data_IF_476780811160
#
_entry.id   IF_476780811160
#
_cell.length_a   1.000
_cell.length_b   1.000
_cell.length_c   1.000
_cell.angle_alpha   90.00
_cell.angle_beta   90.00
_cell.angle_gamma   90.00
#
_symmetry.space_group_name_H-M   'P 1'
#
loop_
_entity.id
_entity.type
_entity.pdbx_description
1 polymer ?
#
# COMPACT_ATOMS: atom_id res chain seq x y z
N UNK A 1 17.78 -25.93 -38.42
CA UNK A 1 16.34 -26.13 -38.06
C UNK A 1 16.16 -26.46 -36.65
N UNK A 2 15.23 -25.53 -35.73
CA UNK A 2 14.75 -25.68 -34.48
C UNK A 2 15.90 -25.43 -33.63
N UNK A 3 15.30 -24.82 -32.22
CA UNK A 3 13.96 -24.52 -32.12
C UNK A 3 14.19 -22.83 -31.37
N UNK A 4 13.25 -22.03 -31.94
CA UNK A 4 12.40 -20.52 -31.20
C UNK A 4 11.79 -20.70 -30.29
N UNK A 5 12.23 -21.33 -28.96
CA UNK A 5 11.16 -21.32 -27.61
C UNK A 5 10.85 -19.96 -27.28
N UNK A 6 9.38 -19.74 -27.68
CA UNK A 6 8.84 -18.44 -27.18
C UNK A 6 8.59 -18.11 -25.78
N UNK A 7 9.51 -16.85 -25.11
CA UNK A 7 9.52 -16.31 -24.02
C UNK A 7 8.08 -16.27 -23.23
N UNK A 8 7.13 -17.02 -24.02
CA UNK A 8 5.75 -17.31 -22.88
C UNK A 8 5.76 -18.37 -21.81
N UNK A 9 6.84 -19.59 -21.84
CA UNK A 9 7.05 -20.69 -21.24
C UNK A 9 7.45 -20.40 -19.72
N UNK A 10 8.12 -19.43 -19.51
CA UNK A 10 8.91 -19.23 -18.09
C UNK A 10 7.72 -18.07 -17.01
N UNK A 11 6.74 -18.00 -18.02
CA UNK A 11 5.97 -17.50 -17.19
C UNK A 11 4.60 -18.16 -16.02
N UNK A 12 5.05 -19.68 -16.37
CA UNK A 12 3.92 -20.55 -15.64
C UNK A 12 4.55 -20.86 -14.50
N UNK A 13 4.42 -19.91 -13.30
CA UNK A 13 4.77 -20.07 -12.00
C UNK A 13 3.62 -19.85 -11.04
N UNK A 14 2.99 -21.54 -10.91
CA UNK A 14 1.34 -21.06 -10.23
C UNK A 14 1.92 -20.93 -8.67
N UNK A 15 1.48 -19.31 -8.62
CA UNK A 15 1.59 -18.70 -7.38
C UNK A 15 -0.23 -19.11 -6.84
N UNK A 16 -0.45 -19.99 -6.16
CA UNK A 16 -2.26 -19.87 -5.86
C UNK A 16 -1.79 -19.73 -4.42
N UNK A 17 -2.77 -18.16 -4.22
CA UNK A 17 -3.10 -17.42 -3.03
C UNK A 17 -3.64 -16.45 -3.22
N UNK A 18 -5.13 -16.76 -2.74
CA UNK A 18 -6.40 -15.77 -3.20
C UNK A 18 -6.48 -14.38 -2.73
N UNK A 19 -6.68 -13.37 -3.81
CA UNK A 19 -7.18 -12.14 -3.58
C UNK A 19 -8.63 -11.89 -4.24
N UNK A 20 -9.07 -11.79 -3.61
CA UNK A 20 -10.56 -10.89 -4.04
C UNK A 20 -10.13 -9.68 -5.01
N UNK A 21 -11.28 -10.13 -6.07
CA UNK A 21 -11.11 -9.00 -7.04
C UNK A 21 -11.74 -7.52 -6.72
N UNK A 22 -11.22 -6.56 -6.13
CA UNK A 22 -11.69 -5.45 -5.96
C UNK A 22 -11.54 -4.52 -7.33
N UNK A 23 -12.37 -4.73 -8.32
CA UNK A 23 -13.12 -3.32 -9.30
C UNK A 23 -12.61 -1.90 -9.13
N UNK A 24 -11.36 -1.54 -9.79
CA UNK A 24 -10.96 0.08 -9.62
C UNK A 24 -12.06 0.73 -10.54
N UNK A 25 -13.00 1.50 -10.05
CA UNK A 25 -14.38 2.13 -10.84
C UNK A 25 -13.11 3.71 -11.01
N UNK A 26 -13.26 3.49 -12.06
CA UNK A 26 -12.39 5.52 -13.28
C UNK A 26 -13.23 6.03 -13.23
N UNK A 27 -13.36 7.29 -12.54
CA UNK A 27 -14.46 8.27 -12.38
C UNK A 27 -13.52 9.21 -13.61
N UNK A 28 -14.08 9.51 -14.98
CA UNK A 28 -13.43 10.19 -15.91
C UNK A 28 -14.70 11.30 -15.60
N UNK A 29 -13.92 12.66 -15.31
CA UNK A 29 -14.94 13.67 -15.18
C UNK A 29 -15.19 14.70 -17.00
N UNK A 30 -16.29 14.49 -17.13
CA UNK A 30 -16.57 15.04 -18.51
C UNK A 30 -17.84 16.15 -17.98
N UNK A 31 -17.85 17.59 -18.04
CA UNK A 31 -19.04 18.27 -17.98
C UNK A 31 -19.84 18.34 -19.33
N UNK A 32 -20.96 18.21 -18.83
CA UNK A 32 -22.07 18.67 -20.28
C UNK A 32 -23.09 19.39 -19.12
N UNK A 33 -23.43 20.14 -19.58
CA UNK A 33 -25.08 21.22 -18.90
C UNK A 33 -26.21 20.57 -19.98
N UNK A 34 -27.17 20.22 -19.23
CA UNK A 34 -28.52 20.56 -19.72
C UNK A 34 -29.61 19.83 -18.81
N UNK A 35 -30.56 20.93 -17.95
CA UNK A 35 -31.75 20.77 -17.52
C UNK A 35 -32.69 19.47 -17.83
N UNK A 36 -33.72 19.25 -17.21
CA UNK A 36 -34.91 18.32 -17.27
C UNK A 36 -34.91 17.29 -16.48
N UNK A 37 -35.93 18.19 -15.24
CA UNK A 37 -37.06 16.70 -14.79
C UNK A 37 -36.67 16.30 -14.13
N UNK A 38 -37.02 15.95 -12.59
CA UNK A 38 -37.10 15.74 -11.38
C UNK A 38 -38.37 14.46 -11.59
N UNK A 39 -37.79 12.99 -12.18
CA UNK A 39 -38.56 11.85 -11.60
C UNK A 39 -38.31 10.97 -11.08
N UNK A 40 -38.46 10.61 -9.74
CA UNK A 40 -38.72 9.22 -8.42
C UNK A 40 -39.10 8.44 -9.56
N UNK A 41 -38.07 7.12 -9.59
CA UNK A 41 -38.28 5.88 -9.91
C UNK A 41 -39.17 5.36 -8.47
N UNK A 42 -40.49 5.26 -9.47
CA UNK A 42 -41.29 4.15 -9.10
C UNK A 42 -40.82 2.83 -9.00
N UNK A 43 -40.65 1.70 -8.50
CA UNK A 43 -40.25 -0.16 -8.52
C UNK A 43 -41.98 0.21 -8.77
N UNK A 44 -42.53 -0.43 -9.97
CA UNK A 44 -43.63 -1.40 -9.66
C UNK A 44 -43.04 -2.87 -10.59
N UNK A 45 -43.25 -3.81 -9.96
CA UNK A 45 -43.46 -5.09 -9.83
C UNK A 45 -44.40 -5.46 -8.64
N UNK A 46 -45.72 -5.91 -9.16
CA UNK A 46 -46.49 -7.34 -8.43
C UNK A 46 -46.19 -8.50 -8.25
N UNK A 47 -46.27 -9.27 -7.20
CA UNK A 47 -46.27 -10.71 -6.74
C UNK A 47 -45.31 -11.24 -6.23
N UNK A 48 -45.39 -11.61 -5.10
CA UNK A 48 -45.40 -12.78 -4.48
C UNK A 48 -45.71 -12.94 -3.32
N UNK A 49 -46.94 -13.08 -2.68
CA UNK A 49 -47.51 -13.78 -1.47
C UNK A 49 -46.67 -14.68 -0.43
N UNK A 50 -46.06 -14.59 0.45
CA UNK A 50 -45.09 -15.31 1.19
C UNK A 50 -44.03 -15.06 1.10
N UNK A 51 -43.54 -14.47 2.75
CA UNK A 51 -42.48 -14.50 3.55
C UNK A 51 -42.82 -15.02 4.91
N UNK A 52 -43.18 -15.85 6.03
CA UNK A 52 -43.09 -15.56 7.40
C UNK A 52 -41.42 -14.66 7.53
N UNK A 53 -41.47 -13.58 7.93
CA UNK A 53 -40.98 -12.81 9.21
C UNK A 53 -40.53 -13.88 10.30
N UNK A 54 -39.43 -14.41 10.89
CA UNK A 54 -39.00 -15.08 12.05
C UNK A 54 -39.08 -14.32 13.15
N UNK A 55 -40.21 -13.44 13.33
CA UNK A 55 -39.61 -13.35 15.07
C UNK A 55 -40.41 -14.15 15.93
N UNK A 56 -39.63 -14.75 16.80
CA UNK A 56 -40.06 -15.56 18.02
C UNK A 56 -41.48 -14.48 18.44
N UNK A 57 -42.49 -15.09 18.00
CA UNK A 57 -44.05 -14.37 18.50
C UNK A 57 -44.28 -15.59 19.56
N UNK A 58 -43.61 -15.03 20.53
CA UNK A 58 -45.05 -15.89 22.14
C UNK A 58 -46.19 -14.87 21.99
N UNK A 59 -46.65 -15.92 21.01
CA UNK A 59 -48.39 -15.92 21.25
C UNK A 59 -48.52 -16.39 22.88
N UNK A 60 -48.50 -15.70 23.78
CA UNK A 60 -49.18 -15.79 25.45
C UNK A 60 -51.01 -15.58 24.78
N UNK A 61 -51.51 -16.54 24.45
CA UNK A 61 -52.29 -17.45 24.55
C UNK A 61 -53.02 -17.09 25.85
N UNK A 62 -53.23 -16.05 26.62
CA UNK A 62 -54.31 -15.61 27.76
C UNK A 62 -55.52 -16.46 27.33
N UNK A 63 -56.03 -17.79 27.44
CA UNK A 63 -57.17 -18.15 27.47
C UNK A 63 -58.18 -17.38 28.93
N UNK A 64 -58.43 -16.22 28.23
CA UNK A 64 -59.75 -15.67 29.05
C UNK A 64 -60.48 -16.72 29.11
N UNK A 65 -60.92 -18.16 30.27
CA UNK A 65 -62.00 -18.23 30.24
C UNK A 65 -62.20 -17.48 32.03
N UNK A 66 -62.87 -16.27 31.72
CA UNK A 66 -64.11 -15.72 32.60
C UNK A 66 -64.92 -16.25 32.72
N UNK A 67 -65.69 -16.69 34.04
CA UNK A 67 -66.87 -16.99 34.49
C UNK A 67 -67.20 -18.27 34.40
N UNK A 68 -67.54 -18.64 35.68
CA UNK A 68 -68.79 -19.25 36.58
C UNK A 68 -68.98 -20.67 36.55
N UNK A 69 -68.19 -21.56 37.94
CA UNK A 69 -68.80 -22.36 38.90
C UNK A 69 -68.75 -21.51 39.79
N UNK A 70 -69.63 -20.95 40.72
CA UNK A 70 -70.12 -20.87 42.38
C UNK A 70 -69.95 -22.44 42.46
N UNK A 71 -69.36 -22.83 43.73
CA UNK A 71 -69.17 -24.55 44.00
C UNK A 71 -67.80 -24.65 44.23
N UNK A 72 -67.81 -25.07 45.16
CA UNK A 72 -66.48 -26.28 45.63
C UNK A 72 -65.00 -26.53 45.46
N UNK A 73 -64.65 -26.48 46.60
CA UNK A 73 -63.02 -26.82 46.81
C UNK A 73 -62.01 -26.28 46.01
N UNK A 74 -61.67 -26.10 47.18
CA UNK A 74 -60.40 -24.68 47.60
C UNK A 74 -59.23 -25.41 47.44
N UNK A 75 -58.57 -26.36 46.37
CA UNK A 75 -57.44 -27.03 45.74
C UNK A 75 -57.09 -26.52 44.52
N UNK A 76 -57.62 -26.53 44.02
CA UNK A 76 -57.43 -25.54 42.12
C UNK A 76 -56.94 -24.40 42.38
N UNK A 77 -57.22 -23.58 42.95
CA UNK A 77 -56.29 -22.33 42.67
C UNK A 77 -54.93 -22.08 43.65
N UNK A 78 -54.89 -22.80 44.42
CA UNK A 78 -53.47 -23.05 44.80
C UNK A 78 -52.45 -23.56 44.09
N UNK A 79 -52.44 -25.23 42.76
CA UNK A 79 -51.67 -25.19 42.26
C UNK A 79 -51.73 -23.92 40.65
N UNK A 80 -52.74 -23.75 40.34
CA UNK A 80 -52.53 -22.40 39.22
C UNK A 80 -51.99 -21.72 39.95
N UNK A 81 -51.80 -20.79 40.61
CA UNK A 81 -51.50 -19.76 41.40
C UNK A 81 -49.61 -19.99 41.50
N UNK A 82 -49.40 -21.19 42.72
CA UNK A 82 -48.21 -21.78 41.91
C UNK A 82 -47.40 -22.38 40.86
N UNK A 83 -48.27 -22.61 39.67
CA UNK A 83 -47.90 -22.35 38.18
C UNK A 83 -47.41 -20.81 37.87
N UNK A 84 -48.41 -20.33 38.00
CA UNK A 84 -48.14 -18.62 37.59
C UNK A 84 -46.97 -18.11 38.34
N UNK A 85 -46.89 -18.21 39.99
CA UNK A 85 -45.26 -18.33 40.40
C UNK A 85 -44.39 -18.82 39.84
N UNK A 86 -43.90 -19.87 39.58
CA UNK A 86 -42.84 -20.44 39.12
C UNK A 86 -42.72 -19.71 37.33
N UNK A 87 -43.67 -19.35 36.71
CA UNK A 87 -43.70 -19.00 35.54
C UNK A 87 -42.93 -17.46 35.68
N UNK A 88 -43.33 -16.72 36.94
CA UNK A 88 -42.95 -15.42 37.21
C UNK A 88 -41.87 -15.65 37.85
N UNK A 89 -40.93 -16.59 38.14
CA UNK A 89 -39.71 -16.91 38.73
C UNK A 89 -38.84 -17.10 38.23
N UNK A 90 -39.46 -18.21 36.31
CA UNK A 90 -38.32 -18.93 35.40
C UNK A 90 -38.34 -16.97 34.55
N UNK A 91 -39.39 -16.38 34.39
CA UNK A 91 -38.93 -14.75 33.80
C UNK A 91 -38.29 -14.17 34.32
N UNK A 92 -37.98 -13.80 35.56
CA UNK A 92 -37.52 -13.09 36.41
C UNK A 92 -35.92 -13.63 36.55
N UNK A 93 -35.43 -14.75 36.12
CA UNK A 93 -34.02 -15.62 36.35
C UNK A 93 -33.67 -15.22 35.20
N UNK A 94 -34.74 -15.48 33.63
CA UNK A 94 -34.33 -14.91 32.57
C UNK A 94 -33.60 -13.52 32.03
N UNK A 95 -34.41 -12.24 32.71
CA UNK A 95 -34.47 -11.48 32.50
C UNK A 95 -33.05 -10.89 33.47
N UNK A 96 -32.62 -11.46 34.67
CA UNK A 96 -31.51 -11.12 35.69
C UNK A 96 -30.28 -12.07 34.76
N UNK A 97 -30.23 -12.56 34.32
CA UNK A 97 -29.33 -13.61 33.32
C UNK A 97 -28.97 -13.12 32.04
N UNK A 98 -30.38 -11.95 31.78
CA UNK A 98 -30.01 -10.99 30.52
C UNK A 98 -29.11 -10.16 30.96
N UNK A 99 -29.35 -9.17 32.31
CA UNK A 99 -28.91 -8.01 33.12
C UNK A 99 -27.70 -8.53 33.17
N UNK A 100 -27.04 -9.57 33.50
CA UNK A 100 -25.55 -10.04 33.98
C UNK A 100 -24.82 -10.23 32.74
N UNK A 101 -25.33 -10.63 31.98
CA UNK A 101 -24.34 -10.56 30.84
C UNK A 101 -24.51 -9.13 29.78
N UNK A 102 -25.46 -8.29 30.01
CA UNK A 102 -24.94 -7.21 29.58
C UNK A 102 -23.81 -6.39 30.43
N UNK A 103 -23.81 -6.58 32.10
CA UNK A 103 -22.86 -5.73 32.39
C UNK A 103 -21.59 -6.46 32.23
N UNK A 104 -21.55 -7.71 32.59
CA UNK A 104 -20.53 -8.15 31.56
C UNK A 104 -19.60 -7.64 30.34
N UNK A 105 -20.66 -7.43 29.46
CA UNK A 105 -20.53 -7.04 28.06
C UNK A 105 -19.56 -5.09 28.52
N UNK A 106 -20.20 -4.26 29.50
CA UNK A 106 -19.50 -3.13 29.98
C UNK A 106 -18.45 -3.49 31.01
N UNK A 107 -18.27 -4.20 31.22
CA UNK A 107 -17.20 -4.51 31.99
C UNK A 107 -15.84 -5.24 31.06
N UNK A 108 -16.38 -5.56 29.76
CA UNK A 108 -15.38 -5.95 29.08
C UNK A 108 -14.92 -4.83 28.00
N UNK A 109 -15.54 -3.98 27.83
CA UNK A 109 -15.63 -2.60 26.84
C UNK A 109 -14.88 -1.57 27.70
N UNK A 110 -14.79 -1.42 28.83
CA UNK A 110 -14.17 -0.58 29.63
C UNK A 110 -12.23 -1.54 29.93
N UNK A 111 -12.29 -2.25 29.57
CA UNK A 111 -10.63 -2.99 29.18
C UNK A 111 -10.66 -2.71 28.03
N UNK A 112 -11.44 -2.73 27.15
CA UNK A 112 -10.78 -2.93 26.00
C UNK A 112 -10.88 -1.12 25.53
N UNK A 113 -10.97 0.01 25.75
CA UNK A 113 -11.38 1.05 25.53
C UNK A 113 -10.08 2.24 26.88
N UNK A 114 -9.26 2.31 26.23
CA UNK A 114 -7.68 2.54 26.93
C UNK A 114 -8.68 4.05 27.38
N UNK A 115 -9.15 5.20 27.10
CA UNK A 115 -9.57 6.33 27.79
C UNK A 115 -10.79 5.84 29.03
N UNK A 116 -11.29 4.86 28.79
CA UNK A 116 -12.18 3.98 29.79
C UNK A 116 -11.10 3.65 31.38
N UNK A 117 -10.07 3.24 30.89
CA UNK A 117 -9.44 2.46 32.12
C UNK A 117 -8.49 3.69 32.61
N UNK A 118 -8.19 4.55 32.30
CA UNK A 118 -7.27 5.77 32.61
C UNK A 118 -8.50 6.29 34.09
N UNK A 119 -9.90 6.41 34.11
CA UNK A 119 -10.42 6.54 34.90
C UNK A 119 -10.62 6.10 36.23
N UNK A 120 -10.55 5.15 36.33
CA UNK A 120 -11.26 3.77 37.22
C UNK A 120 -10.07 3.54 38.23
N UNK A 121 -8.83 3.63 37.62
CA UNK A 121 -7.63 3.46 38.60
C UNK A 121 -7.02 4.32 39.81
N UNK A 122 -7.70 5.26 39.81
CA UNK A 122 -7.23 6.69 40.57
C UNK A 122 -8.06 7.03 41.53
N UNK A 123 -9.64 7.33 41.31
CA UNK A 123 -10.79 7.95 41.71
C UNK A 123 -12.14 7.01 42.40
N UNK A 124 -12.15 5.86 42.29
CA UNK A 124 -12.88 5.34 42.55
C UNK A 124 -14.08 5.20 42.14
N UNK A 125 -14.49 6.42 41.01
CA UNK A 125 -15.76 6.42 40.36
C UNK A 125 -15.98 5.46 39.11
N UNK A 126 -16.95 5.06 39.22
CA UNK A 126 -17.24 3.96 38.14
C UNK A 126 -18.08 5.16 36.69
N UNK A 127 -17.49 4.43 36.01
CA UNK A 127 -17.81 4.89 34.76
C UNK A 127 -19.28 5.37 34.32
N UNK A 128 -20.42 6.11 34.06
CA UNK A 128 -21.61 6.35 33.72
C UNK A 128 -21.73 5.50 32.59
N UNK A 129 -22.58 4.59 32.39
CA UNK A 129 -23.02 3.38 30.85
C UNK A 129 -22.86 4.29 29.74
N UNK A 130 -23.60 5.55 29.63
CA UNK A 130 -23.65 6.19 28.38
C UNK A 130 -22.64 7.20 27.85
N UNK A 131 -21.38 7.31 29.02
CA UNK A 131 -20.22 7.83 28.87
C UNK A 131 -19.16 7.22 28.32
N UNK A 132 -19.11 5.87 29.24
CA UNK A 132 -18.60 4.14 28.32
C UNK A 132 -19.00 4.36 26.71
N UNK A 133 -19.96 3.97 26.46
CA UNK A 133 -20.90 3.71 25.22
C UNK A 133 -20.09 5.06 23.89
N UNK A 134 -19.83 6.09 24.39
CA UNK A 134 -19.68 7.47 23.90
C UNK A 134 -18.24 7.20 23.43
N UNK A 135 -17.50 7.05 24.75
CA UNK A 135 -15.64 6.37 24.55
C UNK A 135 -15.64 5.57 23.79
N UNK A 136 -16.66 4.50 23.60
CA UNK A 136 -15.93 3.32 22.71
C UNK A 136 -16.54 3.69 21.34
N UNK A 137 -17.66 4.73 20.91
CA UNK A 137 -17.79 4.89 19.51
C UNK A 137 -16.06 5.67 18.99
N UNK A 138 -15.92 6.65 19.97
CA UNK A 138 -15.03 7.38 19.83
C UNK A 138 -13.54 6.83 19.08
N UNK A 139 -13.63 5.67 20.15
CA UNK A 139 -11.93 4.57 20.01
C UNK A 139 -12.54 3.72 19.02
N UNK A 140 -13.42 3.53 18.40
CA UNK A 140 -14.20 2.67 17.10
C UNK A 140 -13.31 3.76 15.75
N UNK A 141 -14.05 5.04 15.90
CA UNK A 141 -13.86 6.05 14.62
C UNK A 141 -12.05 6.40 15.26
N UNK A 142 -11.36 6.28 16.10
CA UNK A 142 -9.90 6.62 16.20
C UNK A 142 -9.32 5.15 15.72
N UNK A 143 -10.05 4.03 15.81
CA UNK A 143 -9.29 2.54 15.17
C UNK A 143 -9.46 2.91 13.64
N UNK A 144 -10.56 2.90 12.99
CA UNK A 144 -10.62 3.14 12.07
C UNK A 144 -9.56 3.90 11.10
N UNK A 145 -9.60 5.17 11.41
CA UNK A 145 -8.69 6.25 11.22
C UNK A 145 -7.18 5.64 10.91
N UNK A 146 -6.93 4.80 11.95
CA UNK A 146 -5.46 4.37 12.22
C UNK A 146 -5.69 3.10 11.20
N UNK A 147 -6.42 2.32 11.04
CA UNK A 147 -6.38 1.13 10.02
C UNK A 147 -5.97 1.72 8.75
N UNK A 148 -7.26 2.82 7.86
CA UNK A 148 -7.04 3.19 7.01
C UNK A 148 -5.66 3.46 6.59
N UNK A 149 -5.31 4.86 7.98
CA UNK A 149 -3.19 5.18 7.41
C UNK A 149 -2.58 4.44 7.56
N UNK A 150 -2.62 3.17 8.07
CA UNK A 150 -2.06 2.01 7.91
C UNK A 150 -1.87 1.16 6.17
N UNK A 151 -3.22 1.02 5.69
CA UNK A 151 -3.36 0.81 4.36
C UNK A 151 -3.10 1.41 3.69
N UNK A 152 -2.97 2.50 4.09
CA UNK A 152 -2.50 4.09 2.54
C UNK A 152 -0.67 4.09 2.71
N UNK A 153 -0.09 3.65 3.80
CA UNK A 153 1.04 3.55 4.10
C UNK A 153 1.81 2.17 3.16
N UNK A 154 1.12 0.90 3.91
CA UNK A 154 1.35 -0.20 2.92
C UNK A 154 1.05 -0.39 1.85
N UNK A 155 0.26 0.27 1.01
CA UNK A 155 -0.26 0.74 -0.02
C UNK A 155 1.17 1.44 -1.17
N UNK A 156 1.65 2.59 -0.38
CA UNK A 156 2.63 3.36 -0.96
C UNK A 156 3.99 2.57 -0.79
N UNK A 157 4.58 1.65 0.68
CA UNK A 157 5.14 0.84 0.36
C UNK A 157 5.48 0.15 -0.85
N UNK A 158 4.25 -1.21 -0.60
CA UNK A 158 4.49 -1.86 -1.77
C UNK A 158 4.67 -1.19 -3.56
N UNK A 159 3.84 -0.07 -3.62
CA UNK A 159 4.24 0.68 -5.27
C UNK A 159 5.88 0.79 -5.01
N UNK A 160 6.52 1.18 -4.23
CA UNK A 160 8.06 1.70 -4.13
C UNK A 160 9.15 0.18 -4.74
N UNK A 161 8.54 -0.95 -3.32
CA UNK A 161 8.78 -2.27 -4.16
C UNK A 161 9.00 -2.64 -5.41
N UNK A 162 7.93 -2.43 -5.74
CA UNK A 162 7.46 -2.25 -7.43
C UNK A 162 8.84 -1.63 -8.70
N UNK A 163 8.51 -0.27 -7.97
CA UNK A 163 9.39 0.41 -8.78
C UNK A 163 10.77 -0.05 -8.95
N UNK A 164 11.31 -0.49 -7.49
CA UNK A 164 12.73 -0.74 -7.30
C UNK A 164 13.14 -1.56 -7.71
N UNK A 165 11.71 -3.18 -8.07
CA UNK A 165 12.57 -4.37 -8.64
C UNK A 165 11.93 -3.94 -10.36
N UNK A 166 11.39 -3.41 -10.39
CA UNK A 166 11.39 -2.76 -12.21
C UNK A 166 12.88 -2.34 -12.56
N UNK A 167 13.55 -1.30 -12.17
CA UNK A 167 14.73 -0.49 -12.07
C UNK A 167 15.23 -1.86 -12.06
N UNK A 168 15.75 -2.24 -10.70
CA UNK A 168 16.55 -3.43 -11.21
C UNK A 168 16.51 -4.48 -11.86
N UNK A 169 15.70 -4.77 -12.31
CA UNK A 169 14.97 -5.83 -13.69
C UNK A 169 16.14 -5.65 -14.87
N UNK A 170 15.92 -3.94 -14.80
CA UNK A 170 16.15 -3.09 -15.96
C UNK A 170 17.54 -3.17 -15.69
N UNK A 171 18.21 -2.91 -14.40
CA UNK A 171 19.60 -2.87 -14.85
C UNK A 171 20.33 -4.27 -14.93
N UNK A 172 19.79 -5.77 -14.56
CA UNK A 172 19.85 -6.69 -15.02
C UNK A 172 20.30 -7.13 -16.66
N UNK A 173 19.54 -6.41 -16.83
CA UNK A 173 18.88 -7.05 -18.31
C UNK A 173 19.83 -6.34 -19.19
N UNK A 174 20.70 -4.57 -18.99
CA UNK A 174 21.42 -3.84 -19.42
C UNK A 174 23.11 -4.73 -19.17
N UNK A 175 23.10 -5.48 -18.04
CA UNK A 175 24.52 -5.69 -17.57
C UNK A 175 24.53 -7.13 -18.60
N UNK A 176 23.13 -8.26 -18.55
CA UNK A 176 23.05 -9.45 -19.47
C UNK A 176 23.49 -9.10 -20.86
N UNK A 177 23.02 -7.73 -21.61
CA UNK A 177 23.13 -7.38 -22.55
C UNK A 177 24.55 -6.75 -23.24
N UNK A 178 25.22 -6.15 -22.08
CA UNK A 178 26.77 -5.76 -22.12
C UNK A 178 27.35 -7.13 -22.19
N UNK A 179 27.20 -8.32 -21.12
CA UNK A 179 27.98 -9.52 -21.15
C UNK A 179 27.91 -10.79 -22.18
N UNK A 180 26.79 -10.19 -22.68
CA UNK A 180 26.34 -11.00 -23.96
C UNK A 180 26.70 -10.78 -25.58
N UNK A 181 26.96 -9.32 -25.75
CA UNK A 181 27.82 -8.94 -26.84
C UNK A 181 29.06 -8.32 -26.12
N UNK A 182 29.63 -9.29 -25.43
CA UNK A 182 31.54 -8.56 -25.38
C UNK A 182 31.92 -8.37 -26.96
N UNK A 183 31.72 -7.02 -27.26
CA UNK A 183 32.54 -6.57 -28.77
C UNK A 183 33.68 -7.63 -28.69
N UNK A 184 34.99 -8.23 -30.02
CA UNK A 184 35.46 -8.71 -30.45
C UNK A 184 36.35 -8.13 -29.05
N UNK A 185 37.33 -9.09 -28.45
CA UNK A 185 38.02 -8.94 -27.60
C UNK A 185 39.17 -8.32 -27.74
N UNK A 186 39.58 -7.88 -29.07
CA UNK A 186 40.72 -7.26 -29.13
C UNK A 186 40.45 -5.63 -29.49
N UNK A 187 39.24 -5.41 -28.94
CA UNK A 187 38.71 -3.70 -28.82
C UNK A 187 38.51 -3.60 -27.08
N UNK A 188 39.18 -3.78 -26.14
CA UNK A 188 39.50 -3.76 -25.31
C UNK A 188 40.86 -2.75 -24.82
N UNK A 189 40.28 -1.58 -24.83
CA UNK A 189 41.16 -0.60 -24.35
C UNK A 189 41.73 -0.69 -23.23
N UNK A 190 43.36 -0.76 -22.93
CA UNK A 190 43.80 -0.94 -21.96
C UNK A 190 43.54 -0.09 -20.70
N UNK A 191 43.85 -0.42 -19.30
CA UNK A 191 43.36 0.07 -18.14
C UNK A 191 44.09 1.29 -18.10
N UNK A 192 45.59 1.44 -18.57
CA UNK A 192 46.09 3.06 -18.88
C UNK A 192 44.71 3.44 -20.15
N UNK A 193 44.12 3.61 -20.59
CA UNK A 193 43.51 4.42 -21.69
C UNK A 193 42.28 4.83 -20.99
N UNK A 194 41.39 3.52 -20.28
CA UNK A 194 40.52 3.70 -19.52
C UNK A 194 40.74 4.49 -18.44
N UNK A 195 41.93 4.82 -17.68
CA UNK A 195 42.23 5.90 -17.06
C UNK A 195 42.67 7.12 -17.21
N UNK A 196 43.35 7.39 -18.33
CA UNK A 196 43.62 8.65 -19.23
C UNK A 196 41.71 9.12 -19.66
N UNK A 197 41.03 7.96 -20.33
CA UNK A 197 39.53 8.53 -20.56
C UNK A 197 38.87 9.33 -19.28
N UNK A 198 38.76 8.62 -18.50
CA UNK A 198 38.32 8.85 -17.39
C UNK A 198 38.89 10.25 -16.38
N UNK A 199 40.14 10.42 -16.58
CA UNK A 199 40.68 11.33 -16.27
C UNK A 199 40.39 12.53 -16.95
N UNK A 200 40.68 12.41 -18.18
CA UNK A 200 39.87 13.41 -19.62
C UNK A 200 38.58 14.06 -19.35
N UNK A 201 37.54 13.00 -19.21
CA UNK A 201 36.23 13.65 -18.57
C UNK A 201 36.28 14.04 -17.25
N UNK A 202 36.88 13.85 -16.28
CA UNK A 202 37.07 14.28 -14.81
C UNK A 202 36.96 15.48 -14.53
N UNK A 203 38.34 15.79 -16.07
CA UNK A 203 39.40 17.08 -15.69
C UNK A 203 37.74 18.39 -16.46
N UNK A 204 37.69 17.62 -17.48
CA UNK A 204 36.31 18.70 -18.44
C UNK A 204 35.29 18.79 -17.10
N UNK A 205 34.75 17.95 -16.87
CA UNK A 205 33.61 18.17 -15.87
C UNK A 205 33.66 18.97 -14.91
N UNK A 206 35.20 18.68 -14.11
CA UNK A 206 35.76 19.92 -12.96
C UNK A 206 35.78 20.98 -13.53
N UNK A 207 36.22 21.79 -14.85
CA UNK A 207 37.09 22.80 -15.51
C UNK A 207 34.91 23.52 -15.91
N UNK A 208 34.60 22.64 -16.66
CA UNK A 208 33.12 23.35 -16.83
C UNK A 208 32.10 23.77 -15.19
N UNK A 209 32.58 22.70 -14.53
CA UNK A 209 31.73 23.39 -12.73
C UNK A 209 32.24 24.21 -12.63
N UNK A 210 33.45 24.64 -12.40
CA UNK A 210 34.09 25.74 -11.82
C UNK A 210 33.57 27.29 -12.16
N UNK A 211 33.12 27.42 -13.23
CA UNK A 211 32.55 28.25 -14.36
C UNK A 211 30.90 28.55 -13.10
N UNK A 212 30.59 27.73 -12.16
CA UNK A 212 29.06 28.02 -12.01
C UNK A 212 29.04 28.85 -10.75
N UNK A 213 28.76 30.11 -10.47
CA UNK A 213 28.67 30.97 -9.12
C UNK A 213 28.29 29.90 -8.05
N UNK A 214 29.14 30.17 -7.34
CA UNK A 214 29.15 29.49 -5.61
C UNK A 214 28.46 30.42 -4.74
N UNK A 215 28.19 31.52 -5.06
CA UNK A 215 28.53 33.14 -3.76
C UNK A 215 27.17 32.65 -2.89
N UNK A 216 25.86 31.79 -3.43
CA UNK A 216 24.94 31.61 -2.61
C UNK A 216 24.34 30.41 -2.67
N UNK A 217 23.64 29.53 -2.25
CA UNK A 217 22.82 27.97 -2.23
C UNK A 217 21.61 28.55 -3.63
N UNK A 218 21.08 29.39 -3.94
CA UNK A 218 20.12 29.82 -4.69
C UNK A 218 20.59 29.87 -6.01
N UNK A 219 22.22 30.30 -6.42
CA UNK A 219 22.60 30.58 -7.80
C UNK A 219 23.49 29.64 -8.27
N UNK A 220 23.92 28.65 -7.21
CA UNK A 220 24.49 27.42 -7.26
C UNK A 220 22.83 26.00 -7.88
N UNK A 221 21.79 25.98 -7.15
CA UNK A 221 20.85 25.31 -7.68
C UNK A 221 20.11 25.53 -8.55
N UNK A 222 20.31 26.71 -9.10
CA UNK A 222 19.90 27.73 -10.61
C UNK A 222 20.78 27.43 -11.32
N UNK A 223 22.22 27.45 -11.21
CA UNK A 223 23.16 27.23 -12.24
C UNK A 223 23.55 25.44 -12.37
N UNK A 224 23.37 24.74 -11.24
CA UNK A 224 23.86 23.26 -11.56
C UNK A 224 22.97 22.42 -12.38
N UNK A 225 21.61 22.70 -12.78
CA UNK A 225 20.78 21.87 -13.56
C UNK A 225 20.99 22.31 -14.83
N UNK A 226 21.23 23.87 -15.35
CA UNK A 226 21.63 23.65 -16.95
C UNK A 226 22.99 23.57 -17.12
N UNK A 227 24.01 23.81 -16.42
CA UNK A 227 25.34 22.54 -16.04
C UNK A 227 25.30 21.65 -16.70
N UNK A 228 24.75 20.78 -16.14
CA UNK A 228 24.34 19.09 -16.14
C UNK A 228 23.52 18.78 -17.40
N UNK A 229 22.70 19.52 -17.97
CA UNK A 229 21.99 19.45 -19.35
C UNK A 229 23.27 19.77 -20.35
N UNK A 230 24.12 20.82 -20.44
CA UNK A 230 24.70 20.89 -21.08
C UNK A 230 25.99 20.38 -21.31
N UNK A 231 26.80 20.05 -20.46
CA UNK A 231 27.68 19.48 -20.59
C UNK A 231 27.83 18.01 -19.88
N UNK A 232 26.82 17.58 -19.56
CA UNK A 232 27.21 15.81 -19.16
C UNK A 232 26.78 15.06 -20.59
N UNK A 233 25.96 15.80 -21.26
CA UNK A 233 25.29 14.54 -22.47
C UNK A 233 25.95 13.67 -22.86
N UNK A 234 25.17 12.59 -23.25
CA UNK A 234 25.92 11.27 -23.71
C UNK A 234 27.23 11.50 -25.06
N UNK A 235 26.32 12.02 -25.70
CA UNK A 235 27.50 12.60 -27.13
C UNK A 235 28.59 13.59 -26.82
N UNK A 236 28.79 14.49 -26.00
CA UNK A 236 30.04 15.44 -25.23
C UNK A 236 30.92 14.08 -24.68
N UNK A 237 30.54 13.29 -23.80
CA UNK A 237 31.53 12.25 -22.87
C UNK A 237 32.03 11.52 -24.07
N UNK A 238 31.20 10.84 -25.16
CA UNK A 238 31.96 9.90 -26.54
C UNK A 238 32.65 11.09 -26.97
N UNK A 239 32.74 12.77 -27.18
CA UNK A 239 33.59 13.20 -28.20
C UNK A 239 34.98 13.20 -27.44
N UNK A 240 35.04 13.56 -26.03
CA UNK A 240 35.77 13.64 -25.26
C UNK A 240 36.90 12.02 -25.30
N UNK A 241 35.86 11.38 -25.00
CA UNK A 241 36.30 9.44 -25.15
C UNK A 241 37.34 9.46 -26.56
N UNK A 242 36.52 9.90 -27.77
CA UNK A 242 37.43 9.88 -28.94
C UNK A 242 38.30 10.63 -29.23
N UNK A 243 38.67 11.81 -28.72
CA UNK A 243 39.34 12.67 -28.49
C UNK A 243 40.43 11.78 -28.20
N UNK A 244 40.48 11.75 -26.80
CA UNK A 244 41.53 11.16 -25.73
C UNK A 244 42.31 9.84 -26.38
N UNK A 245 41.38 9.25 -26.93
CA UNK A 245 42.14 7.46 -27.93
C UNK A 245 42.63 8.12 -29.16
N UNK A 246 42.24 9.22 -30.02
CA UNK A 246 43.00 9.35 -30.66
C UNK A 246 44.05 10.29 -30.28
N UNK A 247 44.44 11.06 -29.38
CA UNK A 247 45.87 11.26 -28.67
C UNK A 247 46.85 10.50 -28.25
N UNK A 248 45.85 9.51 -28.03
CA UNK A 248 46.82 8.38 -27.39
C UNK A 248 47.60 7.66 -28.63
N UNK A 249 46.73 7.45 -29.51
CA UNK A 249 46.93 6.59 -30.56
C UNK A 249 48.35 7.82 -31.52
N UNK A 250 48.21 8.48 -31.64
CA UNK A 250 49.22 9.62 -31.97
C UNK A 250 49.98 9.70 -31.00
N UNK A 251 50.11 9.49 -29.72
CA UNK A 251 51.58 9.54 -29.42
C UNK A 251 52.19 8.45 -29.01
N UNK A 252 51.40 7.16 -29.43
CA UNK A 252 52.48 6.01 -29.63
C UNK A 252 52.41 5.81 -30.90
N UNK A 253 52.58 6.85 -32.00
CA UNK A 253 52.95 7.01 -33.54
C UNK A 253 54.59 7.55 -32.87
N UNK A 254 54.05 8.69 -32.67
CA UNK A 254 55.67 9.22 -31.99
C UNK A 254 56.83 8.75 -31.30
N UNK A 255 56.35 7.97 -30.80
CA UNK A 255 57.25 7.35 -30.44
C UNK A 255 58.37 6.06 -30.54
N UNK A 256 57.55 5.83 -31.53
CA UNK A 256 57.94 4.89 -32.79
C UNK A 256 59.26 5.56 -33.67
N UNK A 257 59.05 6.92 -33.96
CA UNK A 257 59.71 7.46 -35.04
C UNK A 257 60.63 7.82 -34.36
N UNK A 258 60.89 8.33 -33.14
CA UNK A 258 62.42 8.60 -32.67
C UNK A 258 63.41 7.89 -31.82
N UNK A 259 62.87 6.03 -32.02
CA UNK A 259 64.08 5.28 -32.38
C UNK A 259 64.82 5.09 -33.43
N UNK A 260 64.31 4.91 -34.37
CA UNK A 260 64.91 4.67 -35.96
C UNK A 260 65.79 5.84 -35.77
N UNK A 261 66.01 7.39 -35.54
CA UNK A 261 66.74 8.17 -35.77
C UNK A 261 68.27 7.86 -35.39
N UNK A 262 68.09 7.47 -33.83
CA UNK A 262 69.40 6.99 -32.96
C UNK A 262 70.69 6.22 -33.58
N UNK A 263 70.16 5.05 -33.90
CA UNK A 263 71.00 4.03 -34.64
C UNK A 263 71.94 3.93 -36.56
N UNK A 264 71.56 5.50 -36.73
CA UNK A 264 71.82 6.09 -38.13
C UNK A 264 73.22 6.50 -37.65
N UNK A 265 73.41 7.17 -37.03
CA UNK A 265 74.93 8.24 -36.48
C UNK A 265 75.71 7.38 -35.81
N UNK A 266 75.77 5.95 -35.77
CA UNK A 266 76.95 5.41 -34.69
C UNK A 266 77.40 4.19 -35.97
N UNK A 267 78.02 4.79 -37.15
CA UNK A 267 79.34 3.57 -37.49
C UNK A 267 79.66 5.09 -39.40
N UNK A 268 80.88 5.47 -38.57
CA UNK A 268 81.58 5.91 -39.76
C UNK A 268 82.99 5.92 -38.95
#
# INVERSE_FOLDING_TARGET
MAEQRTVAELLGGHCSEDYGATTMDQDQVTVDSREGTKHYSRCSSAGSIHTPNSSPHNTDDDEDSGDNCSGRGGSANASTLSYKERRREAHTQAEQKRRDAIKKGYDSLQELVPTCQQNDSASGYKLSKALILQKSIDYIGYLNQQKKKQEEESAALQKEVIALRIIQNSYEHMLQHQQANPGPEEERLTDEAKFQVFQAVMDEMFETFQHIPMDNFKQLTTGVIPWLEEHCKPHILRNILSRTLQDMSQQSSHQSMSVDQQDSDGFS
#
